data_IF_316285432764
#
_entry.id   IF_316285432764
#
_cell.length_a   1.000
_cell.length_b   1.000
_cell.length_c   1.000
_cell.angle_alpha   90.00
_cell.angle_beta   90.00
_cell.angle_gamma   90.00
#
_symmetry.space_group_name_H-M   'P 1'
#
loop_
_entity.id
_entity.type
_entity.pdbx_description
1 polymer ?
#
# COMPACT_ATOMS: atom_id res chain seq x y z
N UNK A 1 -24.48 7.13 47.23
CA UNK A 1 -24.41 6.53 45.83
C UNK A 1 -24.15 7.68 44.88
N UNK A 2 -22.14 7.80 45.04
CA UNK A 2 -21.88 8.46 44.42
C UNK A 2 -20.86 7.92 43.45
N UNK A 3 -20.49 8.57 42.54
CA UNK A 3 -19.37 8.35 40.97
C UNK A 3 -19.30 7.10 41.03
N UNK A 4 -20.05 6.88 39.15
CA UNK A 4 -19.46 6.25 38.31
C UNK A 4 -19.49 6.28 37.24
N UNK A 5 -19.56 7.89 36.79
CA UNK A 5 -18.91 8.19 35.71
C UNK A 5 -17.99 9.38 34.81
N UNK A 6 -17.04 9.34 36.14
CA UNK A 6 -15.91 10.01 35.05
C UNK A 6 -15.47 9.13 33.94
N UNK A 7 -16.14 8.98 32.92
CA UNK A 7 -15.42 9.23 31.68
C UNK A 7 -14.14 9.49 31.12
N UNK A 8 -12.95 9.90 32.01
CA UNK A 8 -12.28 11.08 31.23
C UNK A 8 -12.22 10.33 29.39
N UNK A 9 -12.71 10.94 29.05
CA UNK A 9 -11.79 11.15 27.33
C UNK A 9 -10.80 11.60 27.34
N UNK A 10 -9.92 10.86 27.62
CA UNK A 10 -8.94 11.91 27.00
C UNK A 10 -8.70 11.59 25.51
N UNK A 11 -8.23 13.42 25.44
CA UNK A 11 -7.76 14.04 24.36
C UNK A 11 -6.80 13.64 24.01
N UNK A 12 -7.35 12.21 23.11
CA UNK A 12 -5.94 11.74 22.05
C UNK A 12 -6.34 11.93 20.97
N UNK A 13 -5.86 13.28 20.54
CA UNK A 13 -5.85 13.48 19.17
C UNK A 13 -4.90 11.88 18.76
N UNK A 14 -5.64 11.34 17.56
CA UNK A 14 -4.69 10.43 16.95
C UNK A 14 -3.53 10.52 16.93
N UNK A 15 -2.83 9.83 17.30
CA UNK A 15 -1.26 9.73 16.68
C UNK A 15 -1.43 10.04 15.80
N UNK A 16 0.23 10.86 14.85
CA UNK A 16 0.68 11.06 13.77
C UNK A 16 0.85 9.87 12.90
N UNK A 17 1.02 8.49 13.45
CA UNK A 17 0.84 7.13 12.76
C UNK A 17 -0.57 6.84 12.75
N UNK A 18 -0.91 6.93 13.54
CA UNK A 18 -2.60 6.24 13.03
C UNK A 18 -3.08 7.34 11.68
N UNK A 19 -3.15 8.18 11.87
CA UNK A 19 -3.54 9.05 10.58
C UNK A 19 -2.69 8.50 9.04
N UNK A 20 -1.66 8.50 9.43
CA UNK A 20 -0.78 7.64 8.24
C UNK A 20 -1.43 6.87 7.81
N UNK A 21 -0.94 5.38 8.87
CA UNK A 21 -1.11 4.17 8.56
C UNK A 21 -2.80 3.81 7.65
N UNK A 22 -3.78 5.03 8.31
CA UNK A 22 -5.36 4.80 7.57
C UNK A 22 -4.85 5.50 6.28
N UNK A 23 -4.40 6.59 5.94
CA UNK A 23 -4.12 7.13 4.91
C UNK A 23 -3.55 6.18 3.75
N UNK A 24 -2.64 5.61 4.47
CA UNK A 24 -1.43 4.83 3.04
C UNK A 24 -2.81 3.34 2.87
N UNK A 25 -3.39 3.44 4.09
CA UNK A 25 -4.20 2.02 3.86
C UNK A 25 -5.26 2.20 3.02
N UNK A 26 -5.93 3.51 2.91
CA UNK A 26 -7.21 3.85 2.03
C UNK A 26 -6.48 3.81 0.33
N UNK A 27 -5.58 4.26 -0.02
CA UNK A 27 -4.52 4.60 -0.95
C UNK A 27 -4.35 3.61 -1.83
N UNK A 28 -3.86 2.39 -0.73
CA UNK A 28 -3.68 0.92 -1.37
C UNK A 28 -4.62 0.14 -1.70
N UNK A 29 -5.46 0.32 -0.89
CA UNK A 29 -7.08 -0.24 -1.26
C UNK A 29 -7.97 0.37 -2.16
N UNK A 30 -8.17 1.61 -2.53
CA UNK A 30 -7.81 1.83 -3.68
C UNK A 30 -6.93 1.89 -5.30
N UNK A 31 -5.99 1.89 -4.65
CA UNK A 31 -4.68 1.50 -6.09
C UNK A 31 -5.08 -0.15 -6.22
N UNK A 32 -5.35 -1.28 -5.30
CA UNK A 32 -5.52 -3.07 -5.70
C UNK A 32 -6.41 -2.73 -6.16
N UNK A 33 -7.79 -2.23 -5.71
CA UNK A 33 -9.42 -2.12 -6.10
C UNK A 33 -9.65 -1.61 -7.94
N UNK A 34 -8.70 -0.78 -8.03
CA UNK A 34 -8.42 -0.43 -9.82
C UNK A 34 -7.23 -1.17 -10.94
N UNK A 35 -6.85 -1.38 -9.83
CA UNK A 35 -6.13 -3.14 -10.19
C UNK A 35 -6.93 -4.27 -10.61
N UNK A 36 -7.63 -4.54 -9.47
CA UNK A 36 -8.46 -5.81 -9.94
C UNK A 36 -9.86 -5.72 -11.15
N UNK A 37 -10.15 -4.37 -11.04
CA UNK A 37 -11.01 -4.11 -11.63
C UNK A 37 -10.50 -3.90 -13.12
N UNK A 38 -9.43 -3.20 -13.53
CA UNK A 38 -8.61 -2.94 -15.11
C UNK A 38 -8.40 -5.06 -15.32
N UNK A 39 -8.04 -5.98 -14.37
CA UNK A 39 -7.74 -6.84 -15.07
C UNK A 39 -9.27 -7.94 -15.68
N UNK A 40 -10.55 -7.23 -15.04
CA UNK A 40 -11.28 -8.17 -14.88
C UNK A 40 -12.17 -6.86 -15.92
N UNK A 41 -11.51 -5.98 -17.30
CA UNK A 41 -11.87 -5.62 -18.16
C UNK A 41 -13.51 -4.45 -17.96
N UNK A 42 -13.14 -3.90 -16.35
CA UNK A 42 -14.09 -2.95 -15.88
C UNK A 42 -13.51 -1.20 -16.65
N UNK A 43 -14.60 -0.48 -17.31
CA UNK A 43 -13.75 0.80 -17.77
C UNK A 43 -13.66 1.66 -16.65
N UNK A 44 -14.70 1.56 -15.71
CA UNK A 44 -14.52 2.61 -14.29
C UNK A 44 -14.37 2.25 -12.92
N UNK A 45 -13.62 1.46 -12.75
CA UNK A 45 -12.90 1.18 -10.98
C UNK A 45 -14.31 1.78 -9.83
N UNK A 46 -14.06 3.01 -10.38
CA UNK A 46 -14.42 3.46 -8.93
C UNK A 46 -16.10 3.59 -8.78
N UNK A 47 -16.70 3.15 -10.02
CA UNK A 47 -18.25 2.99 -9.88
C UNK A 47 -18.81 1.36 -9.91
N UNK A 48 -17.88 0.69 -10.04
CA UNK A 48 -17.82 -0.49 -9.40
C UNK A 48 -18.38 -1.04 -8.36
N UNK A 49 -19.59 -1.94 -8.31
CA UNK A 49 -20.13 -1.99 -7.46
C UNK A 49 -18.79 -2.71 -6.23
N UNK A 50 -18.14 -3.64 -6.55
CA UNK A 50 -17.31 -4.15 -6.03
C UNK A 50 -15.53 -3.81 -5.69
N UNK A 51 -15.46 -3.19 -6.21
CA UNK A 51 -14.22 -2.20 -6.17
C UNK A 51 -14.24 -1.03 -5.69
N UNK A 52 -15.91 -0.13 -6.32
CA UNK A 52 -15.38 1.10 -6.29
C UNK A 52 -15.61 1.48 -4.76
N UNK A 53 -16.19 2.96 -4.22
CA UNK A 53 -16.34 3.74 -2.99
C UNK A 53 -17.39 3.51 -2.39
N UNK A 54 -18.30 2.14 -2.35
CA UNK A 54 -19.50 1.92 -1.86
C UNK A 54 -19.49 1.39 -0.46
N UNK A 55 -20.87 1.18 0.02
CA UNK A 55 -20.82 0.24 1.11
C UNK A 55 -20.78 -0.90 0.63
N UNK A 56 -21.42 -1.53 -0.34
CA UNK A 56 -21.31 -3.01 -1.33
C UNK A 56 -20.13 -3.16 -1.78
N UNK A 57 -18.64 -2.63 -1.48
CA UNK A 57 -17.53 -2.90 -2.08
C UNK A 57 -16.90 -3.66 -1.35
N UNK A 58 -16.11 -4.96 -1.78
CA UNK A 58 -15.03 -5.56 -1.16
C UNK A 58 -14.21 -5.07 0.13
N UNK A 59 -14.02 -5.39 0.84
CA UNK A 59 -13.29 -4.47 2.20
C UNK A 59 -11.92 -5.25 1.82
N UNK A 60 -10.51 -4.16 1.98
CA UNK A 60 -9.36 -4.27 1.93
C UNK A 60 -8.90 -6.02 1.89
N UNK A 61 -9.20 -6.68 2.68
CA UNK A 61 -9.11 -7.93 3.33
C UNK A 61 -9.32 -8.91 1.75
N UNK A 62 -10.82 -8.48 1.48
CA UNK A 62 -11.12 -9.18 0.26
C UNK A 62 -10.17 -8.97 -1.01
N UNK A 63 -10.15 -7.93 -1.40
CA UNK A 63 -9.48 -7.44 -2.60
C UNK A 63 -8.15 -7.70 -2.49
N UNK A 64 -7.24 -7.59 -1.25
CA UNK A 64 -5.80 -8.32 -0.92
C UNK A 64 -5.78 -9.70 -0.98
N UNK A 65 -7.00 -10.64 -0.92
CA UNK A 65 -7.13 -12.04 -1.17
C UNK A 65 -6.70 -12.35 -2.69
N UNK A 66 -7.54 -11.55 -3.48
CA UNK A 66 -8.02 -11.42 -4.95
C UNK A 66 -6.81 -10.89 -5.52
N UNK A 67 -6.22 -10.10 -5.00
CA UNK A 67 -4.83 -9.65 -5.31
C UNK A 67 -3.92 -11.09 -5.49
N UNK A 68 -3.47 -11.43 -4.12
CA UNK A 68 -2.74 -12.28 -3.66
C UNK A 68 -2.83 -13.69 -4.86
N UNK A 69 -3.79 -13.66 -4.86
CA UNK A 69 -4.61 -15.25 -6.14
C UNK A 69 -4.17 -14.62 -7.29
N UNK A 70 -3.98 -13.41 -7.73
CA UNK A 70 -3.17 -13.41 -9.05
C UNK A 70 -2.29 -13.72 -8.79
N UNK A 71 -1.35 -15.19 -10.46
CA UNK A 71 -0.66 -15.24 -10.43
C UNK A 71 0.57 -14.14 -10.74
N UNK A 72 1.65 -14.36 -9.93
CA UNK A 72 2.79 -13.09 -10.27
C UNK A 72 3.12 -12.60 -8.87
N UNK A 73 2.64 -12.49 -7.93
CA UNK A 73 2.92 -12.21 -6.29
C UNK A 73 4.02 -13.05 -5.96
N UNK A 74 5.19 -12.94 -5.34
CA UNK A 74 5.88 -13.74 -5.07
C UNK A 74 6.03 -13.88 -3.64
N UNK A 75 6.07 -14.92 -2.22
CA UNK A 75 6.00 -15.27 -0.88
C UNK A 75 6.33 -13.93 0.04
N UNK A 76 7.67 -13.34 -0.78
CA UNK A 76 8.14 -12.20 0.21
C UNK A 76 6.81 -11.07 0.39
N UNK A 77 6.35 -10.58 -1.23
CA UNK A 77 5.36 -9.19 -1.43
C UNK A 77 4.39 -9.60 -1.29
N UNK A 78 3.31 -11.02 -1.03
CA UNK A 78 2.78 -11.72 -0.14
C UNK A 78 3.10 -11.29 1.38
N UNK A 79 3.83 -11.29 1.85
CA UNK A 79 4.02 -11.55 3.69
C UNK A 79 3.98 -10.04 3.43
N UNK A 80 4.90 -9.32 2.73
CA UNK A 80 4.68 -7.28 3.59
C UNK A 80 3.30 -7.02 2.89
N UNK A 81 2.61 -7.58 2.30
CA UNK A 81 1.09 -6.78 2.20
C UNK A 81 -0.13 -7.59 3.00
N UNK A 82 0.34 -8.58 3.63
CA UNK A 82 -0.58 -9.25 4.77
C UNK A 82 -0.19 -8.44 6.10
N UNK A 83 1.07 -8.20 6.20
CA UNK A 83 1.45 -7.43 7.15
C UNK A 83 0.96 -6.48 7.36
N UNK A 84 0.91 -5.54 6.39
CA UNK A 84 0.57 -4.14 6.22
C UNK A 84 -1.23 -4.15 6.68
N UNK A 85 -2.17 -5.12 6.07
CA UNK A 85 -3.13 -5.38 6.36
C UNK A 85 -4.00 -5.48 8.15
N UNK A 86 -2.70 -6.32 8.40
CA UNK A 86 -2.72 -6.70 9.91
C UNK A 86 -2.09 -5.21 10.76
N UNK A 87 -1.47 -4.70 10.43
CA UNK A 87 -1.20 -3.52 11.07
C UNK A 87 -2.44 -2.30 10.81
N UNK A 88 -2.66 -2.19 9.54
CA UNK A 88 -4.12 -1.47 9.42
C UNK A 88 -5.08 -1.96 10.12
N UNK A 89 -5.47 -3.03 10.42
CA UNK A 89 -6.43 -3.43 11.17
C UNK A 89 -6.58 -3.36 12.08
N UNK A 90 -5.54 -3.35 12.81
CA UNK A 90 -4.92 -3.36 14.33
C UNK A 90 -5.46 -1.70 14.73
N UNK A 91 -4.74 -0.82 13.83
CA UNK A 91 -5.16 0.46 13.33
C UNK A 91 -6.53 1.26 13.49
N UNK A 92 -6.82 0.32 12.72
CA UNK A 92 -8.48 0.46 12.38
C UNK A 92 -9.56 0.12 13.44
N UNK A 93 -9.05 -0.67 14.32
CA UNK A 93 -10.38 -1.22 15.12
C UNK A 93 -9.92 -1.54 17.06
N UNK A 94 -8.46 -1.04 17.02
CA UNK A 94 -7.79 -1.26 18.27
C UNK A 94 -7.85 0.32 18.89
N UNK A 95 -8.31 1.29 19.73
CA UNK A 95 -8.01 1.83 20.26
C UNK A 95 -6.60 2.47 21.46
N UNK A 96 -6.26 1.40 21.97
CA UNK A 96 -5.22 1.30 22.62
C UNK A 96 -3.85 1.19 21.78
N UNK A 97 -3.77 1.16 20.36
CA UNK A 97 -2.70 1.44 19.50
C UNK A 97 -2.58 2.71 18.68
N UNK A 98 -2.09 3.54 19.02
CA UNK A 98 -1.44 4.94 19.17
C UNK A 98 0.11 4.96 18.39
N UNK A 99 0.62 4.04 18.01
CA UNK A 99 1.60 4.31 17.57
C UNK A 99 2.15 2.75 16.89
N UNK A 100 3.23 2.89 15.79
CA UNK A 100 3.71 1.73 15.38
C UNK A 100 4.44 0.94 16.59
N UNK A 101 4.55 1.52 17.18
CA UNK A 101 5.56 0.66 18.80
C UNK A 101 4.33 0.28 19.48
N UNK A 102 3.27 0.50 20.08
CA UNK A 102 2.32 -0.09 20.45
C UNK A 102 1.75 -1.26 19.71
N UNK A 103 1.75 -0.72 18.21
CA UNK A 103 1.62 -1.96 16.92
C UNK A 103 1.99 -3.37 16.97
N UNK A 104 3.26 -2.90 17.43
CA UNK A 104 4.57 -4.06 17.24
C UNK A 104 4.56 -4.81 18.77
N UNK A 105 4.11 -4.13 19.25
CA UNK A 105 4.70 -4.98 21.40
C UNK A 105 4.17 -6.42 21.36
N UNK A 106 5.33 -6.96 21.87
CA UNK A 106 5.14 -8.68 21.85
C UNK A 106 4.08 -9.35 22.35
N UNK A 107 3.70 -8.48 23.47
CA UNK A 107 2.16 -8.83 24.06
C UNK A 107 1.06 -8.93 23.12
N UNK A 108 1.07 -8.28 21.97
CA UNK A 108 0.34 -7.96 21.39
C UNK A 108 0.27 -8.65 20.23
N UNK A 109 1.36 -8.95 19.47
CA UNK A 109 1.79 -9.56 18.33
C UNK A 109 3.13 -9.86 18.48
N UNK A 110 3.29 -10.96 18.64
CA UNK A 110 5.07 -11.53 18.48
C UNK A 110 5.28 -11.89 17.33
N UNK A 111 4.54 -11.83 15.80
CA UNK A 111 4.69 -12.31 14.87
C UNK A 111 5.07 -11.05 14.05
N UNK A 112 4.34 -9.43 14.45
CA UNK A 112 4.77 -8.43 13.78
C UNK A 112 6.29 -8.05 14.14
N UNK A 113 6.21 -7.86 15.39
CA UNK A 113 7.73 -7.68 15.92
C UNK A 113 8.73 -8.29 15.22
N UNK A 114 8.72 -9.90 15.15
CA UNK A 114 9.90 -11.02 14.46
C UNK A 114 9.72 -10.51 12.79
N UNK A 115 8.84 -9.94 12.31
CA UNK A 115 8.55 -9.73 10.79
C UNK A 115 9.80 -7.83 10.85
N UNK A 116 9.26 -7.36 11.80
CA UNK A 116 9.91 -6.29 11.58
C UNK A 116 11.47 -6.25 11.78
N UNK A 117 12.17 -6.50 13.25
CA UNK A 117 13.06 -7.02 13.32
C UNK A 117 13.96 -8.24 12.11
N UNK A 118 13.67 -8.61 11.94
CA UNK A 118 14.24 -9.75 10.81
C UNK A 118 14.84 -8.99 9.38
N UNK A 119 13.70 -7.59 9.59
CA UNK A 119 14.02 -7.15 8.00
C UNK A 119 14.48 -5.89 8.51
N UNK A 120 14.57 -5.05 9.23
CA UNK A 120 15.02 -3.95 9.39
C UNK A 120 15.77 -3.51 10.85
N UNK A 121 15.58 -4.30 11.33
CA UNK A 121 16.87 -3.82 12.41
C UNK A 121 18.76 -3.92 11.91
N UNK A 122 19.02 -4.68 11.00
CA UNK A 122 20.17 -4.16 10.40
C UNK A 122 20.41 -3.07 9.64
N UNK A 123 19.44 -2.26 9.93
CA UNK A 123 19.43 -1.05 9.18
C UNK A 123 19.29 0.42 10.31
N UNK A 124 19.01 -0.32 11.38
CA UNK A 124 19.43 0.92 12.32
C UNK A 124 20.53 0.56 13.23
N UNK A 125 21.23 1.63 13.05
CA UNK A 125 22.43 1.90 14.21
C UNK A 125 21.92 1.51 15.53
N UNK A 126 23.00 0.76 16.23
CA UNK A 126 22.70 0.47 17.75
C UNK A 126 21.95 0.04 17.66
N UNK A 127 20.66 -1.18 17.79
CA UNK A 127 19.67 -1.12 17.52
C UNK A 127 19.47 -1.74 18.88
N UNK A 128 17.94 -1.35 19.69
CA UNK A 128 17.53 -1.76 20.64
C UNK A 128 15.98 -1.80 20.45
N UNK A 129 15.15 -2.45 21.26
CA UNK A 129 13.98 -2.50 21.17
C UNK A 129 13.29 -1.43 21.95
N UNK A 130 12.85 -0.17 21.10
CA UNK A 130 12.49 0.60 21.79
C UNK A 130 11.66 1.69 20.98
N UNK A 131 10.72 2.94 21.33
CA UNK A 131 10.11 3.38 20.49
C UNK A 131 10.45 3.82 19.29
N UNK A 132 11.58 4.72 19.79
CA UNK A 132 12.81 5.89 18.81
C UNK A 132 12.77 4.77 17.35
N UNK A 133 13.72 3.36 17.83
CA UNK A 133 13.97 2.76 16.34
C UNK A 133 12.68 1.52 16.06
N UNK A 134 11.77 1.83 16.48
CA UNK A 134 10.67 1.26 15.99
C UNK A 134 10.33 2.02 15.19
N UNK A 135 10.39 3.14 15.38
CA UNK A 135 9.53 4.41 14.42
C UNK A 135 10.16 4.59 13.18
N UNK A 136 11.64 4.23 13.22
CA UNK A 136 12.63 4.32 11.86
C UNK A 136 12.15 3.10 11.28
N UNK A 137 11.94 2.24 11.38
CA UNK A 137 11.42 0.94 10.79
C UNK A 137 10.16 1.39 10.03
N UNK A 138 9.17 1.88 10.28
CA UNK A 138 8.01 2.28 9.53
C UNK A 138 8.52 2.96 8.18
N UNK A 139 9.09 3.78 7.86
CA UNK A 139 9.20 4.30 7.15
C UNK A 139 10.05 3.14 5.70
N UNK A 140 10.85 2.37 6.81
CA UNK A 140 11.69 1.39 5.56
C UNK A 140 10.39 0.17 5.25
N UNK A 141 9.48 -0.09 6.00
CA UNK A 141 8.46 -0.99 5.70
C UNK A 141 7.43 -0.19 5.04
N UNK A 142 7.01 0.86 4.55
CA UNK A 142 6.23 1.41 3.87
C UNK A 142 7.03 1.39 2.51
N UNK A 143 8.35 1.66 2.37
CA UNK A 143 9.19 1.78 1.00
C UNK A 143 8.99 0.44 0.66
N UNK A 144 9.37 -0.51 1.37
CA UNK A 144 8.91 -1.92 1.06
C UNK A 144 7.61 -1.98 -0.03
N UNK A 145 6.79 -1.65 0.91
CA UNK A 145 5.18 -1.53 0.61
C UNK A 145 5.21 -1.16 -1.25
N UNK A 146 5.54 0.10 -0.93
CA UNK A 146 5.64 1.16 -2.31
C UNK A 146 6.15 0.21 -3.52
N UNK A 147 7.16 0.01 -3.32
CA UNK A 147 8.34 -0.86 -4.05
C UNK A 147 7.57 -2.47 -4.24
N UNK A 148 6.56 -3.18 -3.65
CA UNK A 148 6.27 -4.48 -3.51
C UNK A 148 5.17 -4.38 -4.55
N UNK A 149 4.13 -2.92 -4.41
CA UNK A 149 2.72 -2.80 -4.99
C UNK A 149 3.42 -2.24 -6.66
N UNK A 150 4.28 -1.70 -6.79
CA UNK A 150 4.88 -1.27 -8.39
C UNK A 150 5.48 -2.46 -8.74
N UNK A 151 5.98 -3.33 -7.78
CA UNK A 151 6.04 -4.56 -9.16
C UNK A 151 5.44 -5.43 -9.14
N UNK A 152 4.34 -5.69 -8.14
CA UNK A 152 2.83 -6.07 -9.22
C UNK A 152 2.40 -5.59 -9.99
N UNK A 153 2.13 -4.34 -9.73
CA UNK A 153 1.22 -2.93 -11.27
C UNK A 153 1.89 -3.35 -12.40
N UNK A 154 3.25 -3.78 -12.74
CA UNK A 154 4.27 -3.70 -13.77
C UNK A 154 3.84 -4.99 -14.23
N UNK A 155 4.20 -6.32 -13.49
CA UNK A 155 3.67 -7.44 -13.76
C UNK A 155 2.47 -7.50 -14.17
N UNK A 156 1.36 -7.30 -13.64
CA UNK A 156 0.49 -7.30 -14.01
C UNK A 156 -0.33 -6.59 -15.34
N UNK A 157 0.30 -5.58 -15.61
CA UNK A 157 0.26 -4.86 -16.89
C UNK A 157 0.92 -5.46 -18.04
N UNK A 158 2.35 -6.07 -17.43
CA UNK A 158 3.21 -7.00 -18.37
C UNK A 158 2.39 -8.53 -19.31
N UNK A 159 1.17 -8.59 -18.30
CA UNK A 159 0.54 -9.89 -18.41
C UNK A 159 -0.67 -9.39 -19.71
N UNK A 160 -1.21 -7.89 -19.04
CA UNK A 160 -2.06 -7.55 -19.82
C UNK A 160 -1.94 -7.02 -21.33
N UNK A 161 -0.72 -6.69 -21.71
CA UNK A 161 0.01 -6.20 -22.76
C UNK A 161 0.92 -7.26 -23.48
N UNK A 162 1.26 -8.41 -23.03
CA UNK A 162 1.47 -9.97 -24.09
C UNK A 162 0.55 -10.19 -24.54
N UNK A 163 -1.46 -10.10 -23.87
CA UNK A 163 -2.22 -10.80 -24.52
C UNK A 163 -2.73 -9.56 -25.81
N UNK A 164 -2.16 -8.18 -25.88
CA UNK A 164 -2.84 -7.12 -27.06
C UNK A 164 -1.50 -7.33 -28.20
N UNK A 165 -0.32 -8.26 -28.05
CA UNK A 165 -0.01 -8.09 -29.20
C UNK A 165 1.40 -7.11 -28.97
N UNK A 166 2.52 -7.50 -29.34
CA UNK A 166 4.04 -6.77 -29.25
C UNK A 166 3.87 -5.38 -29.07
N UNK A 167 3.85 -4.38 -28.13
CA UNK A 167 4.45 -3.45 -27.46
C UNK A 167 5.63 -3.35 -26.84
N UNK A 168 6.33 -2.50 -27.74
CA UNK A 168 7.71 -2.54 -26.90
C UNK A 168 7.43 -2.00 -25.63
N UNK A 169 8.63 -2.54 -24.89
CA UNK A 169 8.32 -2.38 -23.28
C UNK A 169 8.46 -0.72 -22.96
N UNK A 170 8.84 0.19 -23.76
CA UNK A 170 8.59 1.58 -23.38
C UNK A 170 6.91 2.17 -24.06
N UNK A 171 6.45 1.41 -24.83
CA UNK A 171 5.36 1.72 -25.32
C UNK A 171 4.25 1.16 -24.46
N UNK A 172 4.74 -0.26 -23.89
CA UNK A 172 3.67 -0.72 -22.75
C UNK A 172 3.87 0.18 -21.40
N UNK A 173 4.50 0.65 -21.11
CA UNK A 173 4.39 1.85 -20.14
C UNK A 173 4.39 2.91 -20.69
N UNK A 174 3.99 3.40 -21.39
CA UNK A 174 3.48 4.73 -21.75
C UNK A 174 1.69 4.45 -22.09
N UNK A 175 1.43 3.40 -22.53
CA UNK A 175 0.35 2.68 -22.30
C UNK A 175 -0.07 2.58 -20.86
N UNK A 176 0.75 1.94 -19.67
CA UNK A 176 0.95 1.71 -18.65
C UNK A 176 0.20 3.08 -17.75
N UNK A 177 1.03 4.02 -18.42
CA UNK A 177 1.22 5.70 -17.35
C UNK A 177 -0.54 6.26 -18.27
N UNK A 178 -0.60 6.48 -19.26
CA UNK A 178 -1.52 6.89 -20.02
C UNK A 178 -3.28 6.31 -19.30
N UNK A 179 -2.80 5.07 -19.08
CA UNK A 179 -4.14 4.33 -18.58
C UNK A 179 -4.43 4.83 -16.94
N UNK A 180 -3.21 5.02 -16.14
CA UNK A 180 -3.39 5.62 -14.92
C UNK A 180 -3.44 7.06 -15.35
N UNK A 181 -3.33 8.09 -16.25
CA UNK A 181 -3.54 9.10 -16.36
C UNK A 181 -4.81 9.86 -16.85
N UNK A 182 -5.12 9.04 -17.65
CA UNK A 182 -6.55 9.55 -18.63
C UNK A 182 -7.52 9.22 -17.14
N UNK A 183 -7.29 8.87 -16.13
CA UNK A 183 -8.29 9.05 -15.29
C UNK A 183 -8.24 10.22 -14.56
N UNK A 184 -9.67 11.24 -14.64
CA UNK A 184 -9.31 12.06 -14.30
C UNK A 184 -9.98 12.51 -12.61
N UNK A 185 -9.79 11.81 -12.01
CA UNK A 185 -10.34 11.51 -10.80
C UNK A 185 -9.04 10.97 -9.50
N UNK A 186 -8.24 11.11 -9.96
CA UNK A 186 -6.94 10.52 -8.99
C UNK A 186 -6.70 12.30 -8.65
N UNK A 187 -6.69 12.08 -7.15
CA UNK A 187 -6.45 13.26 -6.05
C UNK A 187 -4.51 13.77 -6.22
N UNK A 188 -4.30 14.91 -6.26
CA UNK A 188 -2.65 15.09 -6.13
C UNK A 188 -2.02 14.42 -5.25
N UNK A 189 -2.77 14.00 -4.31
CA UNK A 189 -1.94 12.71 -3.49
C UNK A 189 -1.48 11.74 -3.93
N UNK A 190 -2.75 10.80 -4.84
CA UNK A 190 -2.42 9.53 -5.25
C UNK A 190 -1.60 9.59 -6.55
N UNK A 191 -1.84 10.85 -7.20
CA UNK A 191 -1.22 10.79 -8.46
C UNK A 191 0.39 10.69 -8.05
N UNK A 192 0.71 11.76 -7.18
CA UNK A 192 1.81 11.95 -6.41
C UNK A 192 2.62 10.28 -5.43
N UNK A 193 1.40 9.25 -5.62
CA UNK A 193 2.05 7.99 -4.76
C UNK A 193 2.31 7.17 -6.47
N UNK A 194 1.48 7.36 -6.95
CA UNK A 194 1.94 6.52 -8.84
C UNK A 194 2.99 7.17 -8.91
N UNK A 195 3.49 8.34 -9.31
CA UNK A 195 4.62 8.90 -9.64
C UNK A 195 5.79 8.37 -8.62
N UNK A 196 5.31 8.54 -7.47
CA UNK A 196 6.74 7.88 -6.60
C UNK A 196 7.13 6.53 -6.68
N UNK A 197 6.45 5.32 -6.82
CA UNK A 197 6.25 3.88 -7.51
C UNK A 197 6.64 4.28 -8.46
N UNK A 198 6.12 4.75 -9.88
CA UNK A 198 6.94 4.58 -11.20
C UNK A 198 8.33 5.07 -11.46
N UNK A 199 8.82 6.67 -10.68
CA UNK A 199 10.04 6.78 -10.47
C UNK A 199 10.73 5.91 -9.58
N UNK A 200 10.55 5.41 -8.65
CA UNK A 200 11.31 4.41 -7.81
C UNK A 200 11.75 2.62 -8.84
N UNK A 201 10.40 2.88 -10.09
CA UNK A 201 10.67 1.18 -10.62
C UNK A 201 11.73 1.43 -11.60
N UNK A 202 12.04 2.94 -12.35
CA UNK A 202 12.74 3.22 -13.07
C UNK A 202 14.09 3.36 -12.65
N UNK A 203 14.04 3.50 -11.39
CA UNK A 203 15.31 3.24 -10.92
C UNK A 203 16.29 1.90 -10.81
N UNK A 204 15.20 1.50 -10.48
CA UNK A 204 15.59 -0.23 -10.42
C UNK A 204 15.60 -0.79 -11.74
N UNK A 205 14.64 -0.46 -13.27
CA UNK A 205 15.01 -0.87 -14.58
C UNK A 205 15.28 0.22 -15.09
N UNK A 206 16.42 0.20 -15.07
CA UNK A 206 17.65 1.57 -16.01
C UNK A 206 17.53 1.37 -17.49
N UNK A 207 16.95 -0.07 -17.73
CA UNK A 207 16.65 -0.82 -19.38
C UNK A 207 15.18 -0.12 -19.91
N UNK A 208 14.36 0.32 -18.46
CA UNK A 208 13.76 1.02 -19.70
C UNK A 208 13.84 2.63 -19.90
N UNK A 209 13.49 2.81 -21.15
CA UNK A 209 13.52 3.85 -22.19
C UNK A 209 12.10 4.72 -21.73
N UNK A 210 12.29 5.58 -19.89
CA UNK A 210 11.18 6.46 -19.46
C UNK A 210 11.57 8.18 -20.07
N UNK A 211 10.43 8.34 -21.50
CA UNK A 211 10.95 9.29 -21.69
C UNK A 211 10.11 10.23 -21.51
N UNK A 212 11.07 12.06 -21.08
CA UNK A 212 10.22 13.37 -20.17
C UNK A 212 8.91 13.08 -20.41
N UNK A 213 8.53 13.29 -21.91
CA UNK A 213 7.12 13.14 -21.59
C UNK A 213 6.08 12.31 -21.22
N UNK A 214 6.47 11.47 -20.62
CA UNK A 214 5.26 10.39 -19.77
C UNK A 214 5.75 11.37 -18.84
N UNK A 215 6.45 11.56 -17.95
CA UNK A 215 6.76 12.02 -16.74
C UNK A 215 5.80 13.69 -16.52
N UNK A 216 5.75 14.32 -17.71
CA UNK A 216 4.98 15.00 -18.14
C UNK A 216 3.93 15.25 -18.57
N UNK A 217 3.14 14.03 -18.36
CA UNK A 217 1.40 13.88 -18.46
C UNK A 217 1.17 13.42 -17.19
N UNK A 218 1.70 13.97 -16.36
CA UNK A 218 0.89 13.13 -14.63
C UNK A 218 1.67 14.66 -13.81
#
# INVERSE_FOLDING_TARGET
MEDIFEVHFRDETPSPDRGIVIAVAVRMEDLIGMCLARLLGLKDPHLTRSFGNTSKALPFNAKLNLFLDLEGVSKEEAEILIKFSEIRNKFAHRQEINSIYDCLEPEKDKSLKKFFENRYKSKIENYQYNEENVRLMFPLFLDDLEMTCGAILMRMFEKITDEVGVLTKSKKLQFLIKNFTDYKEFTQDELLFVKRILEKTKQQHKEYDFTDEVIALI
#
